data_IF_818241493047
#
_entry.id   IF_818241493047
#
_cell.length_a   1.000
_cell.length_b   1.000
_cell.length_c   1.000
_cell.angle_alpha   90.00
_cell.angle_beta   90.00
_cell.angle_gamma   90.00
#
_symmetry.space_group_name_H-M   'P 1'
#
loop_
_entity.id
_entity.type
_entity.pdbx_description
1 polymer ?
#
# COMPACT_ATOMS: atom_id res chain seq x y z
N UNK A 1 -12.28 13.22 29.82
CA UNK A 1 -12.31 13.89 28.29
C UNK A 1 -13.03 14.70 27.99
N UNK A 2 -12.41 15.70 27.89
CA UNK A 2 -12.98 16.94 27.83
C UNK A 2 -13.38 17.24 26.29
N UNK A 3 -14.50 17.70 26.12
CA UNK A 3 -14.86 17.45 24.33
C UNK A 3 -14.60 19.21 24.37
N UNK A 4 -14.04 19.95 24.64
CA UNK A 4 -14.41 21.39 24.28
C UNK A 4 -13.76 21.63 23.06
N UNK A 5 -12.02 20.83 22.68
CA UNK A 5 -11.93 20.99 21.44
C UNK A 5 -12.52 20.40 19.68
N UNK A 6 -13.94 19.83 20.23
CA UNK A 6 -14.77 19.19 18.90
C UNK A 6 -15.41 20.61 18.48
N UNK A 7 -15.06 21.16 17.64
CA UNK A 7 -15.75 22.65 17.69
C UNK A 7 -15.50 22.66 16.46
N UNK A 8 -16.38 23.01 15.06
CA UNK A 8 -16.60 23.19 13.59
C UNK A 8 -14.99 24.47 13.34
N UNK A 9 -14.75 25.30 14.34
CA UNK A 9 -13.36 26.19 14.29
C UNK A 9 -12.18 25.52 14.38
N UNK A 10 -12.16 24.11 14.81
CA UNK A 10 -11.11 23.64 15.02
C UNK A 10 -10.89 22.68 13.89
N UNK A 11 -9.69 23.26 12.78
CA UNK A 11 -9.63 22.44 11.81
C UNK A 11 -8.77 20.81 12.24
N UNK A 12 -8.48 20.66 13.24
CA UNK A 12 -8.03 19.48 14.14
C UNK A 12 -9.30 18.30 14.03
N UNK A 13 -10.32 18.93 14.92
CA UNK A 13 -12.12 18.33 14.56
C UNK A 13 -12.44 17.95 13.45
N UNK A 14 -12.47 18.99 12.67
CA UNK A 14 -13.33 18.60 11.59
C UNK A 14 -12.21 17.91 10.37
N UNK A 15 -10.69 18.15 10.59
CA UNK A 15 -10.20 17.00 10.12
C UNK A 15 -10.10 15.07 10.73
N UNK A 16 -10.28 15.22 11.96
CA UNK A 16 -10.42 13.60 12.59
C UNK A 16 -12.08 13.15 12.66
N UNK A 17 -12.87 14.32 12.24
CA UNK A 17 -14.28 13.75 11.35
C UNK A 17 -14.36 13.37 10.14
N UNK A 18 -14.13 14.05 9.55
CA UNK A 18 -13.58 13.48 8.15
C UNK A 18 -12.96 11.87 8.17
N UNK A 19 -11.22 11.63 9.10
CA UNK A 19 -11.04 10.50 9.19
C UNK A 19 -11.96 9.20 9.48
N UNK A 20 -12.76 9.68 10.68
CA UNK A 20 -13.72 8.63 11.08
C UNK A 20 -14.94 8.74 9.98
N UNK A 21 -15.43 9.83 9.38
CA UNK A 21 -16.48 9.03 8.54
C UNK A 21 -16.15 8.40 6.93
N UNK A 22 -14.48 8.75 6.43
CA UNK A 22 -14.25 7.83 5.66
C UNK A 22 -13.88 6.14 6.08
N UNK A 23 -13.25 6.19 7.34
CA UNK A 23 -13.48 5.19 7.65
C UNK A 23 -14.66 4.13 7.87
N UNK A 24 -15.80 4.69 8.22
CA UNK A 24 -17.37 4.31 8.23
C UNK A 24 -17.44 3.90 7.10
N UNK A 25 -17.20 4.45 5.95
CA UNK A 25 -17.81 4.48 4.67
C UNK A 25 -16.90 3.32 4.00
N UNK A 26 -15.72 3.34 4.14
CA UNK A 26 -14.33 2.12 4.03
C UNK A 26 -15.29 0.63 4.41
N UNK A 27 -15.38 0.26 5.81
CA UNK A 27 -15.87 -0.68 6.26
C UNK A 27 -17.17 -1.11 5.95
N UNK A 28 -17.95 -0.18 5.49
CA UNK A 28 -19.69 -0.30 4.78
C UNK A 28 -18.69 -0.85 3.50
N UNK A 29 -17.78 -0.37 2.83
CA UNK A 29 -17.70 -1.12 1.62
C UNK A 29 -16.83 -2.08 1.73
N UNK A 30 -16.24 -3.18 2.52
CA UNK A 30 -15.53 -4.02 3.19
C UNK A 30 -16.73 -5.09 3.23
N UNK A 31 -17.04 -4.78 3.62
CA UNK A 31 -18.80 -5.46 4.92
C UNK A 31 -19.06 -6.03 3.37
N UNK A 32 -20.05 -5.05 2.34
CA UNK A 32 -20.91 -4.91 1.36
C UNK A 32 -19.88 -6.08 0.33
N UNK A 33 -18.48 -6.11 0.01
CA UNK A 33 -17.41 -6.90 -0.50
C UNK A 33 -17.89 -8.32 0.15
N UNK A 34 -17.30 -8.41 1.39
CA UNK A 34 -17.83 -9.80 2.17
C UNK A 34 -19.03 -10.43 1.58
N UNK A 35 -19.85 -9.51 1.36
CA UNK A 35 -21.33 -10.32 1.36
C UNK A 35 -21.56 -10.81 0.26
N UNK A 36 -20.80 -10.20 -1.04
CA UNK A 36 -20.68 -10.71 -1.99
C UNK A 36 -19.67 -12.00 -2.65
N UNK A 37 -19.15 -12.40 -1.47
CA UNK A 37 -18.47 -13.29 -1.53
C UNK A 37 -19.00 -14.54 -1.24
N UNK A 38 -20.03 -14.42 -0.18
CA UNK A 38 -20.53 -15.33 0.89
C UNK A 38 -21.29 -16.47 0.08
N UNK A 39 -22.48 -15.87 -1.02
CA UNK A 39 -22.62 -16.63 -2.06
C UNK A 39 -22.23 -17.79 -2.94
N UNK A 40 -20.59 -17.46 -3.35
CA UNK A 40 -19.96 -18.65 -3.35
C UNK A 40 -19.23 -19.67 -2.65
N UNK A 41 -19.15 -19.60 -1.56
CA UNK A 41 -19.06 -20.09 -0.20
C UNK A 41 -19.82 -21.25 -0.19
N UNK A 42 -20.82 -20.61 -0.27
CA UNK A 42 -22.26 -21.94 0.43
C UNK A 42 -22.76 -22.94 -1.00
N UNK A 43 -22.12 -22.85 -2.00
CA UNK A 43 -22.35 -23.55 -3.19
C UNK A 43 -21.61 -24.56 -3.18
N UNK A 44 -20.20 -24.73 -2.37
CA UNK A 44 -19.47 -25.35 -2.61
C UNK A 44 -19.65 -26.88 -1.39
N UNK A 45 -20.51 -26.87 -0.53
CA UNK A 45 -20.54 -27.87 0.47
C UNK A 45 -20.11 -27.89 1.49
N UNK A 46 -18.48 -27.34 1.57
CA UNK A 46 -18.07 -26.85 2.54
C UNK A 46 -18.06 -26.40 3.90
N UNK A 47 -18.12 -27.22 4.91
CA UNK A 47 -18.60 -26.65 6.53
C UNK A 47 -16.90 -26.17 7.12
N UNK A 48 -17.42 -25.30 7.44
CA UNK A 48 -15.94 -24.03 8.07
C UNK A 48 -16.22 -23.40 6.87
N UNK A 49 -16.69 -21.74 7.10
CA UNK A 49 -16.90 -20.78 6.22
C UNK A 49 -14.96 -20.69 5.70
N UNK A 50 -14.35 -20.83 4.60
CA UNK A 50 -13.37 -20.64 3.63
C UNK A 50 -13.48 -19.14 3.88
N UNK A 51 -13.70 -18.10 4.12
CA UNK A 51 -12.76 -16.77 4.10
C UNK A 51 -11.99 -16.85 3.33
N UNK A 52 -12.06 -16.25 2.77
CA UNK A 52 -11.16 -15.99 1.16
C UNK A 52 -10.01 -14.71 1.90
N UNK A 53 -8.93 -15.65 1.48
CA UNK A 53 -7.79 -14.91 2.41
C UNK A 53 -7.48 -13.28 1.80
N UNK A 54 -7.77 -13.06 0.28
CA UNK A 54 -7.94 -11.70 0.10
C UNK A 54 -8.84 -10.74 0.96
N UNK A 55 -10.11 -11.32 1.39
CA UNK A 55 -11.14 -10.80 2.33
C UNK A 55 -10.48 -10.38 3.47
N UNK A 56 -9.75 -11.66 4.10
CA UNK A 56 -8.77 -11.30 5.24
C UNK A 56 -7.92 -10.15 5.45
N UNK A 57 -6.93 -10.24 4.13
CA UNK A 57 -5.80 -9.46 4.58
C UNK A 57 -6.12 -8.00 3.69
N UNK A 58 -7.36 -8.16 3.59
CA UNK A 58 -8.19 -6.50 3.31
C UNK A 58 -8.93 -6.14 4.39
N UNK A 59 -9.03 -6.99 5.16
CA UNK A 59 -9.95 -6.57 7.08
C UNK A 59 -9.14 -6.04 7.49
N UNK A 60 -7.81 -6.79 7.59
CA UNK A 60 -6.81 -6.57 8.66
C UNK A 60 -6.33 -5.00 8.02
N UNK A 61 -5.91 -4.93 6.86
CA UNK A 61 -5.61 -3.44 6.24
C UNK A 61 -7.16 -1.99 6.67
N UNK A 62 -8.14 -2.57 6.31
CA UNK A 62 -9.47 -1.60 6.52
C UNK A 62 -9.48 -1.54 8.24
N UNK A 63 -9.84 -2.40 8.78
CA UNK A 63 -9.86 -2.16 10.39
C UNK A 63 -8.40 -1.61 10.57
N UNK A 64 -7.61 -2.07 10.77
CA UNK A 64 -6.02 -1.25 11.04
C UNK A 64 -5.97 0.11 11.07
N UNK A 65 -6.60 1.04 9.38
CA UNK A 65 -6.40 1.98 9.17
C UNK A 65 -7.43 2.56 10.00
N UNK A 66 -9.30 1.95 9.66
CA UNK A 66 -10.25 2.67 10.87
C UNK A 66 -9.29 3.37 12.28
N UNK A 67 -8.77 1.77 12.46
CA UNK A 67 -8.36 2.04 14.51
C UNK A 67 -7.63 3.25 14.36
N UNK A 68 -6.66 2.95 13.56
CA UNK A 68 -5.83 4.70 12.88
C UNK A 68 -6.51 5.96 12.92
N UNK A 69 -7.43 6.10 12.18
CA UNK A 69 -8.34 7.53 11.86
C UNK A 69 -9.33 7.57 13.39
N UNK A 70 -9.86 6.61 14.28
CA UNK A 70 -9.80 6.54 15.12
C UNK A 70 -9.10 7.13 16.37
N UNK A 71 -8.26 6.78 16.08
CA UNK A 71 -7.30 7.02 17.45
C UNK A 71 -5.98 7.71 16.78
N UNK A 72 -5.40 8.94 15.61
CA UNK A 72 -4.43 8.92 15.24
C UNK A 72 -3.61 9.58 15.73
N UNK A 73 -2.05 9.18 15.37
CA UNK A 73 -1.08 9.54 16.22
C UNK A 73 0.42 10.28 15.60
N UNK A 74 1.04 10.62 15.70
CA UNK A 74 2.33 10.44 14.84
C UNK A 74 3.23 10.17 15.93
N UNK A 75 4.05 8.86 15.31
CA UNK A 75 4.48 7.72 16.27
C UNK A 75 6.16 8.52 16.74
N UNK A 76 6.55 9.26 15.86
CA UNK A 76 8.07 9.70 16.83
C UNK A 76 7.88 11.04 16.99
N UNK A 77 7.15 11.28 17.21
CA UNK A 77 6.88 12.89 17.97
C UNK A 77 5.90 12.92 19.02
N UNK A 78 5.38 11.49 19.45
CA UNK A 78 4.72 10.98 20.38
C UNK A 78 3.82 11.81 20.74
N UNK A 79 2.95 12.46 19.20
CA UNK A 79 1.75 12.80 19.96
C UNK A 79 0.52 12.30 19.68
N UNK A 80 -0.74 12.31 20.38
CA UNK A 80 -1.92 12.02 20.05
C UNK A 80 -2.92 12.63 20.46
N UNK A 81 -4.39 12.29 19.91
CA UNK A 81 -5.45 12.78 20.34
C UNK A 81 -6.20 12.47 21.10
N UNK A 82 -6.25 10.96 21.56
CA UNK A 82 -6.99 10.58 22.74
C UNK A 82 -6.21 10.17 24.02
N UNK A 83 -6.16 10.19 25.24
CA UNK A 83 -5.80 9.91 26.00
C UNK A 83 -6.05 8.56 26.24
N UNK A 84 -5.60 7.60 25.87
CA UNK A 84 -5.67 6.12 26.28
C UNK A 84 -4.61 4.89 25.84
N UNK A 85 -4.27 4.40 26.48
CA UNK A 85 -3.43 3.04 26.41
C UNK A 85 -3.52 3.01 25.12
N UNK A 86 -4.90 2.52 24.66
CA UNK A 86 -4.78 2.03 22.70
C UNK A 86 -4.29 3.31 22.06
N UNK A 87 -3.90 4.88 22.28
CA UNK A 87 -3.26 5.66 21.76
C UNK A 87 -1.73 5.46 21.69
N UNK A 88 -1.38 4.31 22.87
CA UNK A 88 0.34 4.27 22.64
C UNK A 88 0.82 3.94 21.53
N UNK A 89 2.24 4.39 21.15
CA UNK A 89 2.99 4.42 19.80
C UNK A 89 3.15 2.89 19.69
N UNK A 90 3.50 1.96 20.49
CA UNK A 90 3.60 0.41 20.06
C UNK A 90 2.29 -0.02 19.58
N UNK A 91 1.26 -0.01 20.02
CA UNK A 91 0.20 -0.74 19.72
C UNK A 91 -0.37 -0.11 18.36
N UNK A 92 -0.42 1.21 18.33
CA UNK A 92 -0.17 1.90 16.51
C UNK A 92 0.58 1.41 15.35
N UNK A 93 1.56 1.43 16.02
CA UNK A 93 2.86 0.73 14.87
C UNK A 93 2.17 -0.66 14.63
N UNK A 94 2.00 -1.72 16.10
CA UNK A 94 1.69 -3.04 15.41
C UNK A 94 0.83 -2.95 14.25
N UNK A 95 -0.42 -2.39 14.86
CA UNK A 95 -1.51 -2.81 13.72
C UNK A 95 -0.96 -1.62 12.70
N UNK A 96 -0.50 -1.17 12.27
CA UNK A 96 0.01 -0.68 11.20
C UNK A 96 1.10 -1.83 10.38
N UNK A 97 1.97 -2.06 10.96
CA UNK A 97 2.64 -2.94 10.48
C UNK A 97 1.90 -4.16 10.11
N UNK A 98 1.10 -4.92 10.75
CA UNK A 98 0.02 -5.73 9.97
C UNK A 98 -0.85 -5.33 9.19
N UNK A 99 -1.46 -4.31 9.64
CA UNK A 99 -1.98 -3.72 7.87
C UNK A 99 -0.74 -3.58 6.85
N UNK A 100 0.11 -3.26 6.84
CA UNK A 100 0.98 -2.98 5.41
C UNK A 100 1.49 -4.21 4.93
N UNK A 101 1.70 -4.96 5.95
CA UNK A 101 2.14 -6.54 5.82
C UNK A 101 0.59 -7.11 4.70
N UNK A 102 -0.15 -7.14 5.47
CA UNK A 102 -1.25 -7.79 4.80
C UNK A 102 -2.02 -7.00 2.90
N UNK A 103 -1.19 -5.68 3.29
CA UNK A 103 -1.42 -4.71 2.04
C UNK A 103 -0.60 -5.14 1.35
N UNK A 104 0.63 -4.94 0.74
CA UNK A 104 1.60 -5.71 0.19
C UNK A 104 1.06 -7.26 -0.35
N UNK A 105 0.78 -7.70 0.82
CA UNK A 105 0.41 -9.41 0.42
C UNK A 105 -0.58 -9.71 -0.66
N UNK A 106 -1.69 -8.82 -0.43
CA UNK A 106 -2.43 -8.70 -1.72
C UNK A 106 -2.02 -8.25 -2.83
N UNK A 107 -1.18 -6.73 -3.04
CA UNK A 107 -0.14 -6.43 -4.13
C UNK A 107 0.23 -8.01 -4.69
N UNK A 108 0.88 -8.72 -4.09
CA UNK A 108 1.99 -9.51 -4.36
C UNK A 108 0.75 -10.98 -5.02
N UNK A 109 -0.23 -11.01 -4.53
CA UNK A 109 -1.06 -12.25 -4.70
C UNK A 109 -1.62 -12.26 -5.88
N UNK A 110 -2.04 -10.57 -6.34
CA UNK A 110 -2.33 -10.06 -7.75
C UNK A 110 -1.28 -10.24 -8.37
N UNK A 111 0.04 -9.60 -8.29
CA UNK A 111 0.72 -9.64 -9.54
C UNK A 111 1.25 -10.98 -9.69
N UNK A 112 1.56 -11.85 -8.68
CA UNK A 112 1.80 -13.32 -9.15
C UNK A 112 0.77 -14.12 -10.23
N UNK A 113 -0.61 -14.25 -9.48
CA UNK A 113 -1.75 -14.51 -10.50
C UNK A 113 -1.43 -13.89 -11.73
N UNK A 114 -1.48 -12.66 -12.24
CA UNK A 114 -1.81 -12.06 -13.22
C UNK A 114 -0.24 -12.52 -14.29
N UNK A 115 1.09 -12.44 -13.58
CA UNK A 115 2.22 -13.02 -14.05
C UNK A 115 2.56 -14.00 -14.49
N UNK A 116 2.06 -15.12 -13.64
CA UNK A 116 1.43 -16.49 -14.42
C UNK A 116 0.99 -16.66 -15.18
N UNK A 117 -0.35 -15.87 -15.47
CA UNK A 117 -1.17 -15.71 -16.71
C UNK A 117 -0.43 -15.55 -18.02
N UNK A 118 0.12 -14.28 -17.89
CA UNK A 118 0.41 -14.06 -19.02
C UNK A 118 1.76 -14.19 -19.09
N UNK A 119 2.89 -15.17 -18.18
CA UNK A 119 3.74 -16.02 -18.48
C UNK A 119 4.78 -15.13 -18.72
N UNK A 120 4.87 -13.67 -17.75
CA UNK A 120 5.51 -12.53 -17.52
C UNK A 120 6.68 -12.88 -16.30
N UNK A 121 7.80 -13.17 -16.39
CA UNK A 121 8.89 -13.44 -15.25
C UNK A 121 9.43 -12.27 -14.93
N UNK A 122 9.74 -11.11 -15.53
CA UNK A 122 9.21 -9.76 -14.57
C UNK A 122 8.21 -9.50 -13.89
N UNK A 123 6.69 -9.73 -13.69
CA UNK A 123 5.68 -9.53 -12.84
C UNK A 123 5.93 -10.58 -12.24
N UNK A 124 6.24 -11.51 -12.19
CA UNK A 124 6.12 -12.89 -11.48
C UNK A 124 7.25 -12.69 -10.61
N UNK A 125 8.45 -12.09 -10.90
CA UNK A 125 9.82 -12.18 -9.83
C UNK A 125 10.03 -10.53 -9.20
N UNK A 126 8.75 -9.62 -9.61
CA UNK A 126 8.41 -8.59 -8.49
C UNK A 126 7.64 -8.57 -7.70
N UNK A 127 6.08 -9.48 -8.17
CA UNK A 127 5.37 -10.01 -7.08
C UNK A 127 6.03 -10.70 -6.06
N UNK A 128 6.98 -11.11 -5.97
CA UNK A 128 7.96 -12.02 -4.38
C UNK A 128 9.07 -11.22 -4.22
N UNK A 129 9.65 -10.01 -4.72
CA UNK A 129 10.46 -9.27 -3.98
C UNK A 129 9.50 -7.95 -2.83
N UNK A 130 8.49 -7.72 -3.32
CA UNK A 130 7.98 -6.38 -3.00
C UNK A 130 7.62 -6.93 -1.25
N UNK A 131 6.88 -8.24 -0.80
CA UNK A 131 6.90 -8.42 0.62
C UNK A 131 8.43 -8.39 1.51
N UNK A 132 9.39 -8.73 0.63
CA UNK A 132 10.84 -8.99 2.03
C UNK A 132 10.90 -7.19 1.92
N UNK A 133 10.65 -6.74 0.79
CA UNK A 133 11.35 -4.93 0.34
C UNK A 133 10.61 -4.54 1.75
N UNK A 134 8.96 -4.58 1.67
CA UNK A 134 8.29 -4.25 3.07
C UNK A 134 8.60 -4.71 4.46
N UNK A 135 8.74 -6.01 4.66
CA UNK A 135 9.50 -6.35 5.68
C UNK A 135 10.63 -5.32 6.48
N UNK A 136 11.50 -4.88 5.25
CA UNK A 136 12.80 -4.38 5.91
C UNK A 136 12.22 -2.94 6.13
N UNK A 137 11.61 -2.22 5.35
CA UNK A 137 10.69 -0.78 5.69
C UNK A 137 9.79 -1.33 6.89
N UNK A 138 9.42 -2.11 7.43
CA UNK A 138 8.32 -2.27 9.02
C UNK A 138 10.14 -2.10 9.77
N UNK A 139 10.60 -2.98 9.83
CA UNK A 139 12.18 -2.69 10.86
C UNK A 139 12.63 -1.45 10.93
N UNK A 140 12.57 -0.55 9.52
CA UNK A 140 13.30 0.31 9.65
C UNK A 140 12.40 1.84 10.45
N UNK A 141 11.06 1.12 10.30
CA UNK A 141 9.57 1.96 10.91
C UNK A 141 9.85 1.52 12.83
N UNK A 142 9.69 0.69 12.97
CA UNK A 142 10.43 0.49 14.14
C UNK A 142 11.75 0.61 15.24
N UNK A 143 12.54 0.65 14.05
CA UNK A 143 13.85 1.25 14.25
C UNK A 143 13.49 3.00 14.57
N UNK A 144 13.34 3.71 13.75
CA UNK A 144 12.74 5.01 13.86
C UNK A 144 11.88 4.90 15.07
N UNK A 145 10.96 4.43 15.39
CA UNK A 145 9.92 5.36 16.40
C UNK A 145 10.39 4.62 17.42
N UNK A 146 10.99 3.49 18.31
CA UNK A 146 12.00 3.05 19.21
C UNK A 146 13.05 3.93 19.30
N UNK A 147 14.29 4.40 18.37
CA UNK A 147 15.08 5.60 18.75
C UNK A 147 15.15 6.94 18.88
N UNK A 148 13.56 6.88 18.11
CA UNK A 148 13.48 8.69 18.21
C UNK A 148 14.26 8.83 16.66
N UNK A 149 14.46 8.10 15.67
CA UNK A 149 15.48 8.43 14.45
C UNK A 149 14.56 8.31 13.34
N UNK A 150 14.16 10.14 12.98
CA UNK A 150 13.44 9.78 11.68
C UNK A 150 14.48 9.35 10.42
N UNK A 151 15.81 9.00 10.48
CA UNK A 151 16.36 8.31 9.29
C UNK A 151 15.83 7.30 8.76
N UNK A 152 15.28 6.43 9.72
CA UNK A 152 14.68 5.13 9.71
C UNK A 152 13.45 4.91 8.80
N UNK A 153 12.66 6.33 9.39
CA UNK A 153 11.57 6.41 8.35
C UNK A 153 11.71 7.16 7.10
N UNK A 154 12.65 7.91 7.00
CA UNK A 154 13.11 8.16 5.08
C UNK A 154 13.39 6.89 4.46
N UNK A 155 14.01 5.75 5.30
CA UNK A 155 14.52 5.30 4.23
C UNK A 155 13.15 3.71 4.58
N UNK A 156 12.62 3.74 5.13
CA UNK A 156 11.26 3.01 5.23
C UNK A 156 9.96 3.45 4.26
N UNK A 157 10.41 4.69 3.63
CA UNK A 157 9.45 5.61 2.91
C UNK A 157 9.97 5.14 1.59
N UNK A 158 11.16 6.06 1.79
CA UNK A 158 12.01 4.94 0.50
C UNK A 158 12.03 3.37 -0.34
N UNK A 159 11.83 3.03 0.35
CA UNK A 159 11.56 1.27 0.27
C UNK A 159 9.94 1.47 -0.33
N UNK A 160 9.42 2.04 0.46
CA UNK A 160 7.87 1.98 0.14
C UNK A 160 8.29 2.83 -1.68
N UNK A 161 8.43 3.66 -1.81
CA UNK A 161 8.67 4.59 -3.22
C UNK A 161 9.07 3.35 -4.03
N UNK A 162 10.26 2.95 -3.44
CA UNK A 162 11.13 1.59 -4.70
C UNK A 162 10.11 0.33 -4.90
N UNK A 163 9.48 -0.28 -3.87
CA UNK A 163 8.55 -1.15 -4.28
C UNK A 163 7.36 -0.59 -5.29
N UNK A 164 6.82 0.96 -4.88
CA UNK A 164 5.58 0.61 -5.91
C UNK A 164 5.66 1.27 -7.46
N UNK A 165 7.70 1.98 -7.07
CA UNK A 165 8.47 1.77 -8.67
C UNK A 165 8.08 0.58 -9.19
N UNK A 166 8.26 -0.70 -8.18
CA UNK A 166 8.32 -1.63 -9.06
C UNK A 166 6.84 -2.22 -9.08
N UNK A 167 5.79 -2.28 -8.71
CA UNK A 167 4.90 -2.42 -8.88
C UNK A 167 4.05 -1.70 -10.08
N UNK A 168 4.86 -0.63 -10.21
CA UNK A 168 4.31 0.19 -11.61
C UNK A 168 5.04 0.23 -12.84
N UNK A 169 6.04 -0.93 -13.12
CA UNK A 169 7.03 -1.53 -13.85
C UNK A 169 6.16 -2.99 -14.19
N UNK A 170 6.05 -3.67 -13.25
CA UNK A 170 5.02 -4.56 -13.34
C UNK A 170 3.49 -4.49 -14.38
N UNK A 171 2.87 -2.96 -13.53
CA UNK A 171 1.55 -3.17 -14.08
C UNK A 171 1.96 -2.14 -15.79
N UNK A 172 2.95 -1.58 -16.31
CA UNK A 172 3.27 -1.09 -17.41
C UNK A 172 3.08 -2.09 -18.33
N UNK A 173 4.11 -2.95 -17.82
CA UNK A 173 4.09 -4.15 -18.51
C UNK A 173 2.75 -4.74 -18.97
N UNK A 174 1.75 -4.71 -17.95
CA UNK A 174 0.64 -5.83 -18.48
C UNK A 174 -0.63 -5.03 -19.01
N UNK A 175 -0.29 -3.43 -19.33
CA UNK A 175 -0.60 -2.89 -20.46
C UNK A 175 -0.79 -2.99 -21.73
N UNK A 176 0.70 -3.69 -22.10
CA UNK A 176 0.35 -4.51 -23.56
C UNK A 176 -0.35 -5.69 -23.87
N UNK A 177 -0.24 -6.64 -22.39
CA UNK A 177 -0.89 -7.89 -22.29
C UNK A 177 -2.57 -8.27 -22.53
N UNK A 178 -2.92 -7.14 -22.27
CA UNK A 178 -4.69 -6.61 -21.84
C UNK A 178 -5.27 -5.62 -22.99
N UNK A 179 -6.47 -5.90 -23.37
CA UNK A 179 -7.82 -4.58 -23.48
C UNK A 179 -8.71 -4.46 -23.37
N UNK A 180 -9.36 -3.14 -23.21
CA UNK A 180 -10.55 -3.60 -22.83
C UNK A 180 -10.56 -2.83 -21.64
N UNK A 181 -11.82 -2.79 -20.61
CA UNK A 181 -11.67 -2.43 -19.39
C UNK A 181 -10.73 -2.53 -18.50
N UNK A 182 -10.14 -3.66 -18.86
CA UNK A 182 -9.04 -4.12 -17.85
C UNK A 182 -7.64 -3.33 -17.84
N UNK A 183 -7.19 -3.06 -19.15
CA UNK A 183 -6.11 -1.73 -19.45
C UNK A 183 -6.62 -0.80 -19.17
N UNK A 184 -8.00 -0.58 -19.05
CA UNK A 184 -8.25 1.13 -18.42
C UNK A 184 -7.65 1.09 -17.12
N UNK A 185 -8.31 -0.11 -15.91
CA UNK A 185 -7.96 -0.22 -14.82
C UNK A 185 -6.66 -0.23 -14.59
N UNK A 186 -5.78 -0.74 -15.01
CA UNK A 186 -4.61 -1.26 -14.80
C UNK A 186 -3.87 0.38 -15.36
N UNK A 187 -4.19 1.32 -16.31
CA UNK A 187 -4.26 2.31 -16.54
C UNK A 187 -3.99 3.03 -15.36
N UNK A 188 -5.43 3.04 -14.51
CA UNK A 188 -5.49 3.83 -14.07
C UNK A 188 -5.06 3.26 -12.23
N UNK A 189 -4.41 2.48 -12.32
CA UNK A 189 -3.59 2.06 -11.16
C UNK A 189 -1.89 2.24 -11.58
N UNK A 190 -1.79 2.12 -12.34
CA UNK A 190 -0.32 3.04 -12.84
C UNK A 190 -0.58 4.46 -12.57
N UNK A 191 -1.69 5.27 -12.92
CA UNK A 191 -1.84 6.82 -12.68
C UNK A 191 -1.61 7.33 -11.35
N UNK A 192 -2.42 6.51 -10.49
CA UNK A 192 -2.19 6.67 -8.61
C UNK A 192 -0.75 6.55 -8.30
N UNK A 193 -0.37 5.23 -8.62
CA UNK A 193 0.89 4.86 -8.08
C UNK A 193 1.87 5.96 -8.66
N UNK A 194 1.96 6.51 -10.08
CA UNK A 194 2.50 7.71 -10.08
C UNK A 194 2.19 8.82 -9.64
N UNK A 195 1.16 9.02 -8.98
CA UNK A 195 0.96 10.23 -8.07
C UNK A 195 1.54 9.86 -6.56
N UNK A 196 1.57 9.03 -6.42
CA UNK A 196 1.76 8.38 -4.83
C UNK A 196 3.11 8.47 -4.89
N UNK A 197 4.29 7.92 -5.90
CA UNK A 197 5.48 7.80 -5.86
C UNK A 197 5.74 9.63 -5.75
N UNK A 198 5.43 10.18 -6.70
CA UNK A 198 5.21 11.56 -6.68
C UNK A 198 5.53 12.29 -5.35
N UNK A 199 4.28 12.13 -4.43
CA UNK A 199 4.03 12.52 -3.12
C UNK A 199 4.99 12.06 -2.43
N UNK A 200 5.25 10.62 -2.46
CA UNK A 200 6.51 10.52 -1.36
C UNK A 200 7.87 11.39 -1.58
N UNK A 201 8.62 11.18 -3.16
CA UNK A 201 9.59 11.72 -3.48
C UNK A 201 9.36 13.42 -2.81
N UNK A 202 8.76 13.85 -2.96
CA UNK A 202 8.43 15.07 -3.36
C UNK A 202 8.29 15.59 -1.78
N UNK A 203 7.49 15.12 -1.16
CA UNK A 203 6.85 15.53 0.17
C UNK A 203 7.21 14.98 1.48
N UNK A 204 7.10 13.57 1.28
CA UNK A 204 6.97 12.69 2.57
C UNK A 204 8.45 12.06 2.76
N UNK A 205 9.50 11.99 1.95
CA UNK A 205 10.82 11.47 2.10
C UNK A 205 11.55 12.80 2.54
N UNK A 206 11.30 13.98 2.04
CA UNK A 206 12.26 14.98 2.21
C UNK A 206 11.81 15.73 3.71
N UNK A 207 10.46 15.15 4.42
CA UNK A 207 9.95 16.11 5.76
C UNK A 207 10.66 15.10 6.71
N UNK A 208 10.85 13.58 6.15
CA UNK A 208 11.56 12.99 7.06
C UNK A 208 13.23 12.97 7.12
N UNK A 209 13.42 13.62 6.08
CA UNK A 209 15.32 14.06 5.98
C UNK A 209 15.26 15.55 6.47
N UNK A 210 14.52 16.69 6.16
CA UNK A 210 14.59 17.83 7.21
C UNK A 210 14.64 17.53 9.04
N UNK A 211 13.41 16.67 8.92
CA UNK A 211 12.99 16.64 10.28
C UNK A 211 14.47 15.90 10.81
N UNK A 212 15.42 14.92 10.41
CA UNK A 212 16.65 14.22 10.64
C UNK A 212 17.57 15.25 10.63
N UNK A 213 17.69 16.09 9.81
CA UNK A 213 18.87 17.07 9.62
C UNK A 213 18.90 18.24 10.65
N UNK A 214 17.38 18.49 11.00
CA UNK A 214 17.23 19.39 12.06
C UNK A 214 17.84 18.91 13.42
N UNK A 215 17.27 17.77 13.81
CA UNK A 215 17.73 16.63 15.17
C UNK A 215 19.20 16.53 15.33
N UNK A 216 20.02 16.31 13.96
CA UNK A 216 21.59 16.12 14.06
C UNK A 216 22.30 17.49 14.34
N UNK A 217 21.58 18.67 13.66
CA UNK A 217 21.91 19.77 14.07
C UNK A 217 22.10 20.42 14.79
N UNK A 218 20.95 20.23 16.10
CA UNK A 218 20.48 19.93 16.85
C UNK A 218 21.39 19.53 18.06
N UNK A 219 21.73 18.96 18.02
CA UNK A 219 22.29 17.97 18.50
C UNK A 219 21.74 16.76 19.36
N UNK A 220 20.82 16.24 19.02
CA UNK A 220 19.98 15.75 19.99
C UNK A 220 20.54 14.22 20.09
N UNK A 221 20.55 14.11 21.12
CA UNK A 221 20.35 12.15 21.61
C UNK A 221 19.28 11.81 21.48
N UNK A 222 19.67 10.08 20.38
CA UNK A 222 18.65 9.23 20.33
C UNK A 222 18.33 8.56 21.56
N UNK A 223 17.10 8.13 22.16
CA UNK A 223 16.94 6.99 22.37
C UNK A 223 17.78 5.51 22.45
N UNK A 224 18.16 4.62 23.34
CA UNK A 224 18.76 3.87 23.77
C UNK A 224 17.42 2.51 23.24
N UNK A 225 17.65 0.92 22.70
CA UNK A 225 16.60 0.13 21.92
C UNK A 225 15.77 0.16 23.80
N UNK A 226 16.46 -0.32 25.00
CA UNK A 226 15.38 -0.71 25.67
C UNK A 226 14.86 0.35 26.28
N UNK A 227 14.93 1.52 26.35
CA UNK A 227 14.55 2.89 26.84
C UNK A 227 13.31 2.94 25.98
N UNK A 228 13.96 2.96 24.82
CA UNK A 228 12.74 3.60 23.26
C UNK A 228 11.73 2.44 23.58
N UNK A 229 12.02 1.55 23.85
CA UNK A 229 10.80 0.30 24.01
C UNK A 229 10.10 0.51 25.38
N UNK A 230 10.73 1.03 26.03
CA UNK A 230 9.29 1.61 27.36
C UNK A 230 8.68 3.12 27.25
N UNK A 231 9.50 3.84 26.22
CA UNK A 231 8.73 5.04 26.13
C UNK A 231 7.45 4.93 24.75
N UNK A 232 7.67 4.14 23.79
CA UNK A 232 6.89 3.71 23.33
C UNK A 232 5.41 3.20 23.31
N UNK A 233 6.12 2.30 24.72
CA UNK A 233 4.69 2.04 25.05
C UNK A 233 3.82 2.66 25.87
N UNK A 234 5.01 3.89 26.42
CA UNK A 234 4.09 4.55 28.20
C UNK A 234 4.01 5.96 27.68
N UNK A 235 4.88 6.52 26.73
CA UNK A 235 4.57 8.07 26.67
C UNK A 235 4.19 8.41 25.37
N UNK A 236 2.94 9.14 25.54
CA UNK A 236 2.51 10.33 24.88
C UNK A 236 1.80 11.33 25.26
N UNK A 237 2.07 13.03 24.62
CA UNK A 237 1.47 13.67 24.70
C UNK A 237 0.18 14.20 23.81
N UNK A 238 -0.83 14.40 24.77
CA UNK A 238 -1.87 14.54 24.02
C UNK A 238 -2.08 16.43 23.60
N UNK A 239 -2.77 16.33 22.53
CA UNK A 239 -2.61 17.92 21.60
C UNK A 239 -3.93 17.73 20.49
N UNK A 240 -4.35 18.78 20.73
CA UNK A 240 -5.17 19.62 19.59
C UNK A 240 -4.76 20.92 18.94
N UNK A 241 -3.74 20.73 19.21
CA UNK A 241 -2.83 22.25 18.35
C UNK A 241 -2.85 21.47 16.48
N UNK A 242 -3.47 22.31 15.83
CA UNK A 242 -2.83 22.15 14.85
C UNK A 242 -1.75 22.40 13.62
N UNK A 243 -1.14 22.98 15.05
CA UNK A 243 0.43 23.13 14.34
C UNK A 243 1.56 21.69 14.31
N UNK A 244 0.85 21.23 15.36
CA UNK A 244 1.55 19.82 15.72
C UNK A 244 0.96 18.72 14.50
N UNK A 245 -0.14 19.46 14.31
CA UNK A 245 -0.56 18.20 13.27
C UNK A 245 -0.56 18.41 11.66
N UNK A 246 -0.39 19.46 11.55
CA UNK A 246 -0.56 20.30 10.16
C UNK A 246 0.38 19.36 8.85
N UNK A 247 1.92 18.97 9.38
CA UNK A 247 3.00 18.07 8.28
C UNK A 247 2.00 16.21 8.29
N UNK A 248 1.26 16.08 9.23
CA UNK A 248 0.96 14.78 9.02
C UNK A 248 -0.28 14.34 8.79
N UNK A 249 -1.62 15.66 8.55
CA UNK A 249 -2.81 15.68 7.95
C UNK A 249 -3.24 15.39 6.91
N UNK A 250 -1.80 15.71 5.38
CA UNK A 250 -1.90 15.21 4.36
C UNK A 250 -1.88 13.85 4.00
N UNK A 251 -0.32 13.18 4.56
CA UNK A 251 -0.42 11.63 4.51
C UNK A 251 -1.22 10.85 4.93
N UNK A 252 -1.63 11.36 6.50
CA UNK A 252 -2.63 10.21 7.55
C UNK A 252 -4.18 10.74 6.32
N UNK A 253 -4.39 11.54 5.91
CA UNK A 253 -5.62 11.53 5.14
C UNK A 253 -5.53 10.71 3.81
N UNK A 254 -4.62 10.51 2.91
CA UNK A 254 -4.27 9.61 1.92
C UNK A 254 -4.12 7.94 2.37
N UNK A 255 -3.45 7.87 3.12
CA UNK A 255 -3.95 6.76 3.41
C UNK A 255 -4.37 6.17 3.97
N UNK A 256 -5.07 6.82 4.80
CA UNK A 256 -6.45 6.34 5.75
C UNK A 256 -7.98 6.96 4.51
N UNK A 257 -7.76 6.75 3.57
CA UNK A 257 -8.34 7.02 2.42
C UNK A 257 -7.98 5.63 1.03
N UNK A 258 -7.57 6.67 0.00
CA UNK A 258 -6.96 6.34 -1.31
C UNK A 258 -5.99 4.81 -1.06
N UNK A 259 -5.10 4.48 -0.23
CA UNK A 259 -4.15 3.30 -0.15
C UNK A 259 -5.69 2.38 0.21
N UNK A 260 -6.61 2.41 1.30
CA UNK A 260 -7.48 1.38 1.89
C UNK A 260 -8.58 1.46 0.49
N UNK A 261 -8.96 2.33 -0.24
CA UNK A 261 -9.66 2.30 -1.50
C UNK A 261 -8.32 1.32 -2.38
N UNK A 262 -7.54 1.24 -2.79
CA UNK A 262 -6.73 0.25 -3.26
C UNK A 262 -6.48 -0.83 -2.71
N UNK A 263 -6.40 -0.84 -1.22
CA UNK A 263 -6.83 -2.81 -0.83
C UNK A 263 -7.86 -3.23 -1.18
N UNK A 264 -9.01 -2.08 -1.39
CA UNK A 264 -10.45 -2.55 -1.28
C UNK A 264 -10.50 -2.96 -2.84
N UNK A 265 -10.11 -2.45 -3.94
CA UNK A 265 -10.15 -2.34 -5.19
C UNK A 265 -8.64 -3.83 -5.36
N UNK A 266 -7.72 -4.16 -4.80
CA UNK A 266 -7.46 -5.51 -4.93
C UNK A 266 -7.86 -6.98 -4.03
N UNK A 267 -8.93 -6.57 -3.97
CA UNK A 267 -9.85 -7.35 -2.91
C UNK A 267 -10.96 -7.43 -4.01
N UNK A 268 -11.24 -7.23 -4.47
CA UNK A 268 -12.70 -6.82 -5.34
C UNK A 268 -12.02 -7.96 -6.70
N UNK A 269 -10.24 -8.21 -6.45
CA UNK A 269 -9.84 -8.95 -7.58
C UNK A 269 -10.31 -10.38 -7.52
N UNK A 270 -10.43 -10.95 -6.65
CA UNK A 270 -11.40 -12.14 -6.69
C UNK A 270 -12.65 -12.56 -7.41
N UNK A 271 -13.46 -10.91 -7.37
CA UNK A 271 -14.59 -11.60 -8.10
C UNK A 271 -14.78 -11.31 -9.62
N UNK A 272 -13.66 -10.46 -9.99
CA UNK A 272 -13.50 -10.24 -11.66
C UNK A 272 -12.26 -11.18 -12.21
N UNK A 273 -11.67 -11.56 -11.46
CA UNK A 273 -10.37 -12.87 -12.27
C UNK A 273 -10.93 -13.62 -13.19
N UNK A 274 -12.08 -13.92 -12.91
CA UNK A 274 -12.41 -15.38 -13.85
C UNK A 274 -12.67 -14.57 -15.34
N UNK A 275 -12.84 -13.53 -15.19
CA UNK A 275 -12.80 -12.47 -16.79
C UNK A 275 -11.89 -11.98 -17.40
N UNK A 276 -10.68 -11.84 -16.29
CA UNK A 276 -9.39 -11.20 -17.54
C UNK A 276 -8.98 -12.32 -18.58
N UNK A 277 -8.96 -13.67 -18.88
CA UNK A 277 -8.50 -14.33 -19.72
C UNK A 277 -9.48 -13.82 -21.25
N UNK A 278 -10.62 -12.83 -21.04
CA UNK A 278 -11.18 -12.39 -22.19
C UNK A 278 -10.68 -11.21 -22.55
N UNK A 279 -9.83 -10.78 -21.89
CA UNK A 279 -9.58 -9.37 -22.17
C UNK A 279 -7.63 -9.26 -22.16
N UNK A 280 -7.47 -10.53 -22.62
CA UNK A 280 -5.79 -11.22 -22.80
C UNK A 280 -5.99 -10.84 -24.47
N UNK A 281 -4.95 -10.16 -25.14
CA UNK A 281 -4.37 -10.15 -26.32
C UNK A 281 -3.82 -11.59 -26.99
N UNK A 282 -4.31 -12.11 -27.76
CA UNK A 282 -3.50 -12.98 -28.71
C UNK A 282 -2.00 -12.77 -28.20
N UNK A 283 -0.93 -13.86 -28.14
CA UNK A 283 0.16 -14.06 -28.56
C UNK A 283 0.03 -13.43 -29.79
N UNK A 284 1.04 -12.56 -30.06
CA UNK A 284 1.04 -12.27 -32.02
C UNK A 284 1.94 -13.79 -32.55
N UNK A 285 1.54 -14.57 -33.12
CA UNK A 285 2.02 -15.67 -33.66
C UNK A 285 2.86 -14.77 -34.74
N UNK A 286 3.81 -15.36 -34.76
CA UNK A 286 4.97 -15.09 -35.74
C UNK A 286 4.51 -15.35 -37.03
N UNK A 287 4.47 -14.26 -38.08
CA UNK A 287 3.97 -14.38 -39.49
C UNK A 287 5.28 -15.07 -39.87
N UNK A 288 4.27 -15.76 -40.66
CA UNK A 288 5.23 -17.28 -41.86
C UNK A 288 6.42 -16.36 -42.19
N UNK A 289 6.97 -17.81 -41.76
CA UNK A 289 8.64 -17.26 -41.87
C UNK A 289 8.51 -17.49 -43.63
N UNK A 290 9.06 -16.21 -43.64
CA UNK A 290 9.33 -16.03 -45.37
C UNK A 290 10.56 -17.44 -46.00
N UNK A 291 9.79 -18.20 -46.74
CA UNK A 291 10.39 -19.14 -47.55
C UNK A 291 11.47 -18.63 -48.24
N UNK A 292 13.19 -18.68 -48.07
CA UNK A 292 14.57 -18.18 -49.01
C UNK A 292 13.69 -18.82 -50.36
N UNK A 293 13.79 -17.36 -51.30
CA UNK A 293 13.61 -17.60 -53.05
C UNK A 293 14.96 -18.75 -53.10
N UNK A 294 14.13 -19.71 -54.24
CA UNK A 294 15.37 -20.49 -54.44
C UNK A 294 15.89 -19.53 -55.46
N UNK A 295 17.48 -19.08 -55.71
CA UNK A 295 18.43 -18.89 -56.10
C UNK A 295 18.90 -19.80 -57.20
N UNK A 296 18.12 -19.71 -58.89
CA UNK A 296 18.11 -20.48 -59.72
C UNK A 296 19.81 -20.01 -60.12
N UNK A 297 20.61 -20.83 -59.90
CA UNK A 297 21.99 -20.72 -60.66
C UNK A 297 22.04 -21.29 -61.87
N UNK A 298 21.85 -20.09 -62.81
CA UNK A 298 21.88 -20.80 -64.18
C UNK A 298 23.28 -20.92 -64.98
N UNK A 299 23.91 -22.40 -64.88
CA UNK A 299 25.27 -23.08 -65.20
C UNK A 299 25.14 -23.12 -66.94
N UNK A 300 25.64 -21.77 -67.50
CA UNK A 300 25.93 -21.29 -68.83
C UNK A 300 27.30 -21.76 -69.31
N UNK A 301 27.60 -22.86 -69.38
CA UNK A 301 28.42 -23.77 -69.82
C UNK A 301 29.12 -23.49 -71.54
N UNK A 302 30.15 -22.61 -71.76
CA UNK A 302 30.53 -22.29 -73.09
C UNK A 302 31.91 -23.67 -73.23
N UNK A 303 32.47 -24.38 -73.94
CA UNK A 303 32.84 -25.09 -74.70
C UNK A 303 34.43 -24.25 -74.73
#
# INVERSE_FOLDING_TARGET
>A
MSVEWFTWTNPVAVWWAFLVTVSGANIALWSSLRRRFQPRASALGFGVARINIMILLCAAYVFGCAFRSVLPRADVQRIVLFDTWLSSVFVGRSVATIAEVCFVIQWAIVLRYVGRMVKSDTVTNISTAIVPLILVAELCSWYAVITTNYLGNAIENSLWAVTFVLIAIALFRLLYDFHGPVRVAVATMVAGIAFYVAFLIVVDVPMYLGRWHADVAGGKELLGLFSGLYDVATRWTVTHDVARWRDEIPWMSLYFSAAVWSSLALCSFDLVKHHLPRYRRPLAIPGPARQPFPVRVSSSGKL
#
